data_IF_179337248022
#
_entry.id   IF_179337248022
#
_cell.length_a   1.000
_cell.length_b   1.000
_cell.length_c   1.000
_cell.angle_alpha   90.00
_cell.angle_beta   90.00
_cell.angle_gamma   90.00
#
_symmetry.space_group_name_H-M   'P 1'
#
loop_
_entity.id
_entity.type
_entity.pdbx_description
1 polymer ?
#
# COMPACT_ATOMS: atom_id res chain seq x y z
N UNK A 1 -28.32 14.60 14.76
CA UNK A 1 -28.25 13.41 15.15
C UNK A 1 -28.69 12.35 13.82
N UNK A 2 -28.19 11.27 12.95
CA UNK A 2 -28.07 10.76 12.23
C UNK A 2 -29.35 9.86 12.44
N UNK A 3 -29.86 9.81 11.18
CA UNK A 3 -31.39 8.96 11.25
C UNK A 3 -30.98 7.57 10.23
N UNK A 4 -30.94 6.79 11.19
CA UNK A 4 -30.23 5.78 10.46
C UNK A 4 -31.59 4.52 10.07
N UNK A 5 -32.43 4.92 10.12
CA UNK A 5 -33.47 4.19 9.56
C UNK A 5 -33.58 4.95 7.88
N UNK A 6 -33.32 5.70 7.17
CA UNK A 6 -33.03 5.77 5.77
C UNK A 6 -31.92 4.86 5.16
N UNK A 7 -31.09 4.48 6.10
CA UNK A 7 -30.26 2.88 5.52
C UNK A 7 -30.63 2.04 5.09
N UNK A 8 -31.77 1.51 6.18
CA UNK A 8 -32.05 0.25 6.13
C UNK A 8 -32.66 -0.41 4.90
N UNK A 9 -31.66 -1.38 4.19
CA UNK A 9 -32.14 -2.37 3.05
C UNK A 9 -30.98 -1.17 2.26
N UNK A 10 -30.33 -0.12 2.35
CA UNK A 10 -29.33 0.28 1.27
C UNK A 10 -28.26 -0.32 1.25
N UNK A 11 -27.60 -0.46 -0.29
CA UNK A 11 -26.82 -1.11 -0.92
C UNK A 11 -25.56 -0.21 -0.79
N UNK A 12 -24.49 -0.49 -0.66
CA UNK A 12 -22.93 0.33 -1.12
C UNK A 12 -21.96 -0.29 -2.17
N UNK A 13 -21.55 0.37 -3.51
CA UNK A 13 -20.40 -0.18 -3.80
C UNK A 13 -19.06 0.46 -3.70
N UNK A 14 -18.14 0.00 -3.59
CA UNK A 14 -16.82 0.15 -3.29
C UNK A 14 -15.47 0.34 -4.13
N UNK A 15 -14.73 1.45 -4.61
CA UNK A 15 -14.19 1.54 -5.69
C UNK A 15 -12.99 2.34 -4.61
N UNK A 16 -11.75 1.67 -4.76
CA UNK A 16 -10.49 1.62 -4.36
C UNK A 16 -9.48 1.90 -5.38
N UNK A 17 -9.01 3.04 -5.66
CA UNK A 17 -7.52 3.33 -6.19
C UNK A 17 -6.04 3.41 -5.35
N UNK A 18 -5.15 3.06 -5.96
CA UNK A 18 -3.75 3.48 -5.17
C UNK A 18 -3.75 2.09 -4.38
N UNK A 19 -3.16 2.47 -2.91
CA UNK A 19 -1.84 2.18 -2.10
C UNK A 19 -2.55 1.32 -0.75
N UNK A 20 -2.34 0.70 -0.12
CA UNK A 20 -2.28 -0.36 0.64
C UNK A 20 -3.39 0.35 1.76
N UNK A 21 -2.67 1.73 1.62
CA UNK A 21 -3.11 2.62 2.75
C UNK A 21 -4.84 3.31 2.15
N UNK A 22 -4.54 2.98 1.63
CA UNK A 22 -6.19 3.25 0.07
C UNK A 22 -7.56 2.28 0.52
N UNK A 23 -6.91 1.45 -0.05
CA UNK A 23 -7.30 -0.12 0.87
C UNK A 23 -8.09 -0.52 2.35
N UNK A 24 -6.95 0.02 3.52
CA UNK A 24 -7.64 -0.18 4.68
C UNK A 24 -8.17 1.06 5.19
N UNK A 25 -8.44 2.10 4.45
CA UNK A 25 -9.34 3.34 4.56
C UNK A 25 -10.70 2.96 4.37
N UNK A 26 -10.36 2.02 2.95
CA UNK A 26 -12.03 1.85 2.69
C UNK A 26 -13.09 0.79 3.19
N UNK A 27 -12.04 0.14 3.72
CA UNK A 27 -12.29 -1.30 4.65
C UNK A 27 -12.93 -0.93 5.75
N UNK A 28 -12.10 0.19 6.38
CA UNK A 28 -13.00 0.43 7.88
C UNK A 28 -14.24 1.13 7.59
N UNK A 29 -14.35 2.29 6.08
CA UNK A 29 -15.95 2.74 5.27
C UNK A 29 -16.69 2.05 4.96
N UNK A 30 -16.85 0.70 4.59
CA UNK A 30 -17.43 -0.38 4.65
C UNK A 30 -17.94 -1.22 6.05
N UNK A 31 -17.11 -1.21 6.51
CA UNK A 31 -17.31 -1.48 8.13
C UNK A 31 -18.51 -0.38 8.93
N UNK A 32 -17.99 0.38 9.15
CA UNK A 32 -18.95 1.30 9.63
C UNK A 32 -20.21 2.06 8.85
N UNK A 33 -20.28 1.77 7.55
CA UNK A 33 -21.63 1.74 6.95
C UNK A 33 -22.24 0.45 7.17
N UNK A 34 -21.43 -0.75 6.68
CA UNK A 34 -22.47 -2.22 7.82
C UNK A 34 -22.80 -2.17 8.90
N UNK A 35 -22.34 -1.46 9.97
CA UNK A 35 -22.34 -1.32 11.07
C UNK A 35 -24.16 -0.40 11.36
N UNK A 36 -23.95 0.48 10.49
CA UNK A 36 -25.28 0.98 10.11
C UNK A 36 -26.49 0.76 8.98
N UNK A 37 -26.14 -0.54 9.38
CA UNK A 37 -27.35 -1.47 8.12
C UNK A 37 -27.24 -1.77 6.98
N UNK A 38 -25.87 -0.40 6.10
CA UNK A 38 -25.97 -0.29 4.86
C UNK A 38 -24.90 -1.62 4.12
N UNK A 39 -25.69 -2.73 3.34
CA UNK A 39 -24.87 -3.99 2.86
C UNK A 39 -23.85 -3.95 1.88
N UNK A 40 -22.79 -4.50 1.48
CA UNK A 40 -22.06 -4.10 0.36
C UNK A 40 -23.00 -4.84 -0.45
N UNK A 41 -22.95 -4.32 -1.61
CA UNK A 41 -23.49 -4.68 -2.90
C UNK A 41 -23.14 -5.91 -3.95
N UNK A 42 -23.57 -6.89 -4.07
CA UNK A 42 -22.59 -8.09 -5.18
C UNK A 42 -23.08 -7.94 -5.99
N UNK A 43 -21.95 -9.00 -6.95
CA UNK A 43 -21.60 -8.34 -8.17
C UNK A 43 -23.05 -8.12 -8.77
N UNK A 44 -23.42 -7.11 -10.13
CA UNK A 44 -24.18 -7.00 -10.74
C UNK A 44 -25.57 -6.60 -10.30
N UNK A 45 -25.15 -6.16 -8.83
CA UNK A 45 -26.37 -5.67 -8.22
C UNK A 45 -26.11 -3.87 -7.97
N UNK A 46 -27.36 -3.72 -8.18
CA UNK A 46 -27.35 -1.81 -8.80
C UNK A 46 -27.05 -1.12 -6.76
N UNK A 47 -26.63 -0.14 -6.44
CA UNK A 47 -26.21 0.32 -5.39
C UNK A 47 -26.65 1.58 -5.28
N UNK A 48 -26.79 2.08 -4.01
CA UNK A 48 -27.94 2.90 -4.00
C UNK A 48 -26.42 4.08 -3.12
N UNK A 49 -25.27 3.64 -3.23
CA UNK A 49 -24.18 4.47 -2.72
C UNK A 49 -22.92 3.84 -3.03
N UNK A 50 -22.71 4.90 -3.95
CA UNK A 50 -20.89 4.83 -4.47
C UNK A 50 -20.09 4.99 -3.56
N UNK A 51 -18.81 4.74 -3.02
CA UNK A 51 -17.62 5.36 -2.28
C UNK A 51 -16.64 5.26 -3.36
N UNK A 52 -15.84 6.11 -3.47
CA UNK A 52 -14.74 5.93 -4.40
C UNK A 52 -13.65 7.25 -3.49
N UNK A 53 -12.88 5.82 -3.58
CA UNK A 53 -10.93 6.30 -2.47
C UNK A 53 -10.50 6.48 -3.85
N UNK A 54 -9.54 7.47 -4.06
CA UNK A 54 -9.35 8.19 -4.81
C UNK A 54 -7.63 8.48 -4.22
N UNK A 55 -6.46 7.93 -5.77
CA UNK A 55 -5.25 8.36 -5.49
C UNK A 55 -5.05 9.65 -6.18
N UNK A 56 -3.81 10.02 -6.22
CA UNK A 56 -3.26 11.69 -6.60
C UNK A 56 -1.80 11.19 -7.09
N UNK A 57 -0.99 10.14 -7.04
CA UNK A 57 0.34 9.68 -7.36
C UNK A 57 1.02 9.88 -8.23
N UNK A 58 -0.12 9.70 -9.84
CA UNK A 58 0.45 9.88 -10.99
C UNK A 58 -1.06 10.75 -11.70
N UNK A 59 -0.58 11.24 -12.49
CA UNK A 59 -1.53 12.03 -13.54
C UNK A 59 -2.47 10.57 -14.25
N UNK A 60 -1.64 9.42 -14.37
CA UNK A 60 -2.72 8.28 -14.99
C UNK A 60 -3.94 7.99 -14.09
N UNK A 61 -3.18 7.84 -12.45
CA UNK A 61 -4.27 7.67 -11.09
C UNK A 61 -5.21 8.29 -11.11
N UNK A 62 -4.94 9.80 -11.94
CA UNK A 62 -6.37 11.11 -11.39
C UNK A 62 -7.25 10.61 -12.74
N UNK A 63 -6.99 10.13 -14.00
CA UNK A 63 -7.66 9.94 -14.96
C UNK A 63 -8.32 8.62 -14.79
N UNK A 64 -7.92 7.25 -14.21
CA UNK A 64 -8.43 6.32 -13.91
C UNK A 64 -9.28 6.47 -12.71
N UNK A 65 -9.29 6.99 -11.67
CA UNK A 65 -10.34 8.11 -10.67
C UNK A 65 -11.66 8.22 -11.81
N UNK A 66 -11.39 9.82 -12.59
CA UNK A 66 -12.59 10.15 -12.73
C UNK A 66 -13.20 9.21 -14.15
N UNK A 67 -12.38 7.87 -14.41
CA UNK A 67 -13.06 6.81 -15.65
C UNK A 67 -13.62 6.00 -14.60
N UNK A 68 -13.55 6.16 -13.42
CA UNK A 68 -14.03 4.96 -12.25
C UNK A 68 -15.92 5.74 -12.13
N UNK A 69 -15.48 6.78 -11.50
CA UNK A 69 -16.67 7.52 -11.24
C UNK A 69 -17.69 7.84 -12.24
N UNK A 70 -17.32 8.27 -13.48
CA UNK A 70 -18.37 7.94 -14.96
C UNK A 70 -19.61 6.58 -14.42
N UNK A 71 -17.94 5.61 -14.59
CA UNK A 71 -18.84 4.40 -14.82
C UNK A 71 -19.32 3.91 -13.51
N UNK A 72 -19.10 4.22 -12.74
CA UNK A 72 -20.10 3.96 -11.39
C UNK A 72 -21.33 4.44 -11.23
N UNK A 73 -21.53 5.48 -11.98
CA UNK A 73 -22.72 6.81 -12.17
C UNK A 73 -23.49 6.11 -13.57
N UNK A 74 -22.81 5.65 -14.19
CA UNK A 74 -23.61 5.02 -15.67
C UNK A 74 -24.13 3.66 -14.72
N UNK A 75 -23.29 2.90 -14.02
CA UNK A 75 -24.26 1.43 -13.57
C UNK A 75 -24.86 1.58 -12.73
N UNK A 76 -24.67 2.67 -11.84
CA UNK A 76 -25.67 3.05 -10.71
C UNK A 76 -26.61 4.30 -10.77
N UNK A 77 -27.25 4.74 -11.79
CA UNK A 77 -28.35 5.55 -11.74
C UNK A 77 -29.31 5.94 -10.51
N UNK A 78 -28.64 7.14 -10.14
CA UNK A 78 -29.47 7.85 -8.98
C UNK A 78 -29.07 7.41 -7.97
N UNK A 79 -27.66 6.50 -7.37
CA UNK A 79 -27.07 6.83 -6.85
C UNK A 79 -26.48 7.94 -6.33
N UNK A 80 -26.11 7.68 -4.54
CA UNK A 80 -25.32 9.01 -3.77
C UNK A 80 -24.10 8.58 -4.44
N UNK A 81 -23.50 9.22 -4.65
CA UNK A 81 -21.53 9.62 -4.66
C UNK A 81 -20.68 9.99 -3.98
N UNK A 82 -20.10 9.10 -3.51
CA UNK A 82 -18.95 9.84 -2.12
C UNK A 82 -17.56 9.79 -3.05
N UNK A 83 -17.09 10.75 -3.06
CA UNK A 83 -15.38 10.97 -3.74
C UNK A 83 -14.82 11.24 -2.53
N UNK A 84 -13.53 10.47 -2.28
CA UNK A 84 -12.51 10.67 -0.94
C UNK A 84 -11.20 10.57 -1.47
N UNK A 85 -10.20 10.30 -0.92
CA UNK A 85 -8.49 10.20 -0.69
C UNK A 85 -7.87 11.42 -1.16
N UNK A 86 -7.01 10.34 -1.72
CA UNK A 86 -5.39 11.95 -2.15
C UNK A 86 -5.96 12.73 -3.07
N UNK A 87 -6.76 12.46 -4.40
CA UNK A 87 -7.13 13.15 -5.23
C UNK A 87 -8.60 14.00 -4.88
N UNK A 88 -9.27 13.50 -4.01
CA UNK A 88 -10.46 14.25 -3.61
C UNK A 88 -9.84 15.59 -2.44
N UNK A 89 -8.76 15.25 -1.88
CA UNK A 89 -8.06 16.05 -1.10
C UNK A 89 -7.68 17.05 -2.42
N UNK A 90 -6.65 16.58 -3.10
CA UNK A 90 -6.40 17.77 -3.55
C UNK A 90 -7.00 18.95 -4.87
N UNK A 91 -7.85 18.09 -5.02
CA UNK A 91 -8.72 18.55 -6.55
C UNK A 91 -10.62 18.68 -6.01
N UNK A 92 -10.70 19.38 -4.55
CA UNK A 92 -12.16 18.74 -4.40
C UNK A 92 -12.87 19.34 -5.20
N UNK A 93 -12.83 20.65 -4.86
CA UNK A 93 -13.73 21.27 -6.00
C UNK A 93 -14.27 21.35 -7.21
N UNK A 94 -13.06 21.03 -7.79
CA UNK A 94 -12.67 20.46 -9.45
C UNK A 94 -13.96 18.92 -9.29
N UNK A 95 -13.40 18.17 -8.16
CA UNK A 95 -14.36 16.74 -8.73
C UNK A 95 -15.69 16.84 -8.00
N UNK A 96 -16.34 17.91 -7.26
CA UNK A 96 -17.70 17.86 -6.49
C UNK A 96 -18.33 18.84 -7.97
N UNK A 97 -17.81 19.07 -9.41
CA UNK A 97 -18.46 19.58 -10.60
C UNK A 97 -18.76 18.59 -11.53
N UNK A 98 -17.51 17.54 -11.12
CA UNK A 98 -18.12 15.98 -12.04
C UNK A 98 -19.59 15.81 -11.79
N UNK A 99 -19.83 15.61 -12.74
CA UNK A 99 -21.26 15.06 -12.99
C UNK A 99 -21.49 13.18 -12.60
N UNK A 100 -22.69 14.00 -11.57
CA UNK A 100 -23.25 12.85 -10.89
C UNK A 100 -22.38 12.44 -9.32
N UNK A 101 -21.69 13.67 -9.31
CA UNK A 101 -20.86 12.92 -7.61
C UNK A 101 -21.76 14.16 -6.84
N UNK A 102 -21.89 13.95 -5.82
CA UNK A 102 -22.93 14.34 -4.65
C UNK A 102 -21.90 14.65 -3.57
N UNK A 103 -21.13 14.06 -2.97
CA UNK A 103 -19.99 14.74 -1.78
C UNK A 103 -18.99 14.32 -2.33
N UNK A 104 -17.65 15.39 -2.19
CA UNK A 104 -16.16 15.33 -1.94
C UNK A 104 -15.51 15.22 -0.73
N UNK A 105 -14.75 14.35 0.44
CA UNK A 105 -14.18 14.00 1.61
C UNK A 105 -12.98 14.33 1.57
N UNK A 106 -12.22 15.40 2.19
CA UNK A 106 -10.72 15.25 2.04
C UNK A 106 -10.22 14.09 3.52
N UNK A 107 -9.47 13.83 3.26
CA UNK A 107 -8.42 13.02 3.93
C UNK A 107 -8.67 13.01 5.57
N UNK A 108 -8.92 14.41 6.29
CA UNK A 108 -9.73 14.75 7.64
C UNK A 108 -10.98 14.26 7.77
N UNK A 109 -11.67 14.01 6.54
CA UNK A 109 -12.99 13.50 6.65
C UNK A 109 -13.57 12.21 6.47
N UNK A 110 -12.45 11.45 6.17
CA UNK A 110 -12.71 10.21 5.47
C UNK A 110 -13.37 8.80 7.37
N UNK A 111 -13.18 9.68 8.09
CA UNK A 111 -13.54 9.10 9.28
C UNK A 111 -15.37 9.10 9.31
N UNK A 112 -15.55 10.55 8.57
CA UNK A 112 -17.16 11.03 8.84
C UNK A 112 -17.82 10.78 7.28
N UNK A 113 -17.63 9.44 6.84
CA UNK A 113 -18.77 9.45 4.60
C UNK A 113 -19.96 9.21 5.72
N UNK A 114 -20.20 8.46 6.79
CA UNK A 114 -21.50 8.66 7.38
C UNK A 114 -22.42 9.81 7.66
N UNK A 115 -21.66 10.20 8.40
CA UNK A 115 -21.83 12.13 8.78
C UNK A 115 -22.69 12.50 7.36
N UNK A 116 -22.72 12.28 6.49
CA UNK A 116 -21.92 13.46 4.93
C UNK A 116 -23.50 12.38 3.79
N UNK A 117 -23.40 11.53 4.19
CA UNK A 117 -24.65 10.74 3.34
C UNK A 117 -25.75 11.60 3.17
N UNK A 118 -26.08 12.52 4.86
CA UNK A 118 -27.82 12.70 4.67
C UNK A 118 -28.84 11.90 4.56
N UNK A 119 -29.71 12.09 3.37
CA UNK A 119 -31.03 11.75 3.48
C UNK A 119 -30.75 10.94 1.72
N UNK A 120 -30.10 10.81 1.58
CA UNK A 120 -29.42 10.33 -0.21
C UNK A 120 -30.08 11.35 -0.80
N UNK A 121 -30.53 12.18 -0.55
CA UNK A 121 -30.93 13.31 -1.57
C UNK A 121 -29.82 13.66 -2.73
N UNK A 122 -30.23 13.69 -3.82
CA UNK A 122 -29.18 13.54 -5.09
C UNK A 122 -28.84 15.34 -5.23
N UNK A 123 -28.02 15.57 -5.52
CA UNK A 123 -27.65 17.06 -6.41
C UNK A 123 -27.86 16.99 -7.66
N UNK A 124 -28.69 18.20 -7.91
CA UNK A 124 -28.75 18.33 -9.60
C UNK A 124 -27.56 19.51 -10.38
N UNK A 125 -26.99 20.39 -9.18
CA UNK A 125 -26.39 20.82 -9.77
C UNK A 125 -24.27 21.24 -9.53
N UNK A 126 -23.81 20.12 -9.24
CA UNK A 126 -22.98 19.71 -8.40
C UNK A 126 -22.97 19.49 -7.11
N UNK A 127 -21.78 18.99 -6.47
CA UNK A 127 -22.04 17.89 -4.96
C UNK A 127 -21.41 18.76 -4.22
N UNK A 128 -21.89 18.81 -3.33
CA UNK A 128 -20.46 19.49 -1.97
C UNK A 128 -19.61 19.05 -1.93
N UNK A 129 -18.33 19.81 -1.03
CA UNK A 129 -17.64 19.49 -1.01
C UNK A 129 -16.73 19.88 0.86
N UNK A 130 -15.54 18.83 1.26
CA UNK A 130 -15.69 19.49 2.80
C UNK A 130 -13.70 19.04 2.64
N UNK A 131 -12.93 19.43 2.52
CA UNK A 131 -11.68 19.18 2.10
C UNK A 131 -11.39 20.39 3.31
N UNK A 132 -10.59 19.87 4.37
CA UNK A 132 -9.47 21.69 4.86
C UNK A 132 -8.45 21.16 3.92
N UNK A 133 -7.42 22.80 4.47
CA UNK A 133 -5.77 22.68 4.15
C UNK A 133 -4.79 21.39 4.52
N UNK A 134 -4.55 20.46 3.30
CA UNK A 134 -3.81 19.58 4.23
C UNK A 134 -2.70 19.78 5.27
N UNK A 135 -2.16 21.13 5.47
CA UNK A 135 -1.17 21.35 6.71
C UNK A 135 -2.22 21.76 7.96
N UNK A 136 -3.65 21.83 7.59
CA UNK A 136 -4.05 21.55 9.43
C UNK A 136 -4.52 20.66 9.45
N UNK A 137 -4.31 19.54 8.57
CA UNK A 137 -4.75 18.14 9.00
C UNK A 137 -4.04 17.44 10.53
N UNK A 138 -4.69 17.43 11.59
CA UNK A 138 -4.20 16.88 12.89
C UNK A 138 -4.63 15.63 13.04
N UNK A 139 -6.03 15.31 13.03
CA UNK A 139 -6.17 14.20 13.20
C UNK A 139 -6.22 12.75 12.53
N UNK A 140 -5.92 11.82 13.51
CA UNK A 140 -5.35 10.47 12.91
C UNK A 140 -6.65 9.62 12.21
N UNK A 141 -6.96 9.09 11.24
CA UNK A 141 -8.09 8.38 11.19
C UNK A 141 -7.70 6.57 11.29
N UNK A 142 -7.84 6.16 12.32
CA UNK A 142 -7.47 4.66 12.12
C UNK A 142 -8.05 3.88 11.12
N UNK A 143 -7.53 2.86 10.36
CA UNK A 143 -7.99 1.88 10.06
C UNK A 143 -7.10 0.70 9.68
N UNK A 144 -7.73 -0.43 9.79
CA UNK A 144 -7.17 -1.96 9.61
C UNK A 144 -8.14 -2.73 9.10
N UNK A 145 -8.15 -3.36 7.35
CA UNK A 145 -8.52 -4.18 6.34
C UNK A 145 -8.78 -5.37 7.55
N UNK A 146 -10.12 -5.78 7.60
CA UNK A 146 -10.27 -7.20 7.49
C UNK A 146 -11.46 -7.68 6.85
N UNK A 147 -11.96 -9.06 7.44
CA UNK A 147 -13.36 -9.19 7.08
C UNK A 147 -12.44 -10.72 5.86
N UNK A 148 -12.86 -10.52 4.65
CA UNK A 148 -12.66 -11.50 3.43
C UNK A 148 -11.23 -11.81 3.33
N UNK A 149 -10.52 -11.31 3.63
CA UNK A 149 -8.86 -11.32 3.21
C UNK A 149 -7.92 -11.85 4.36
N UNK A 150 -6.98 -12.93 3.69
CA UNK A 150 -6.04 -13.48 4.50
C UNK A 150 -4.87 -12.42 4.79
N UNK A 151 -4.76 -11.38 4.44
CA UNK A 151 -3.83 -10.31 4.98
C UNK A 151 -4.42 -9.36 5.39
N UNK A 152 -4.11 -8.89 5.96
CA UNK A 152 -4.52 -7.54 6.96
C UNK A 152 -3.90 -6.06 6.81
N UNK A 153 -4.36 -5.20 6.55
CA UNK A 153 -3.65 -3.94 6.30
C UNK A 153 -3.29 -2.98 7.55
N UNK A 154 -3.05 -2.57 8.67
CA UNK A 154 -2.77 -1.91 9.78
C UNK A 154 -2.67 -0.69 9.26
N UNK A 155 -2.97 0.64 9.31
CA UNK A 155 -2.82 1.87 9.16
C UNK A 155 -2.00 2.36 10.59
N UNK A 156 -0.55 2.44 10.55
CA UNK A 156 0.02 2.58 12.15
C UNK A 156 0.42 4.34 11.55
N UNK A 157 0.56 5.27 10.60
CA UNK A 157 1.35 6.34 10.17
C UNK A 157 0.59 6.89 9.05
N UNK A 158 0.24 8.12 8.92
CA UNK A 158 -0.34 8.98 8.14
C UNK A 158 0.57 10.23 7.26
N UNK A 159 0.41 11.28 6.73
CA UNK A 159 1.25 12.22 5.93
C UNK A 159 2.98 11.85 6.22
N UNK A 160 3.37 12.69 5.86
CA UNK A 160 4.84 13.02 5.91
C UNK A 160 5.61 14.10 5.48
N UNK A 161 6.82 14.16 6.28
CA UNK A 161 7.67 15.43 6.36
C UNK A 161 8.91 15.73 5.32
N UNK A 162 9.08 14.32 4.62
CA UNK A 162 9.87 14.97 3.83
C UNK A 162 10.10 15.54 2.49
N UNK A 163 9.16 15.95 2.27
CA UNK A 163 8.88 16.92 1.05
C UNK A 163 10.14 16.78 -0.21
N UNK A 164 9.93 15.77 -0.22
CA UNK A 164 10.74 15.00 -1.74
C UNK A 164 10.11 16.34 -3.25
N UNK A 165 10.80 16.78 -4.13
CA UNK A 165 10.93 17.34 -4.87
C UNK A 165 9.97 16.90 -5.99
N UNK A 166 9.39 15.87 -6.04
CA UNK A 166 8.70 15.21 -6.90
C UNK A 166 7.25 15.04 -6.36
N UNK A 167 7.13 14.71 -4.85
CA UNK A 167 5.95 14.00 -4.20
C UNK A 167 5.23 14.97 -3.52
N UNK A 168 3.56 14.60 -3.78
CA UNK A 168 2.39 15.22 -3.65
C UNK A 168 2.01 14.67 -2.64
N UNK A 169 2.10 14.07 -1.30
CA UNK A 169 1.94 13.25 -0.17
C UNK A 169 1.76 14.50 0.73
N UNK A 170 2.87 15.05 0.82
CA UNK A 170 2.77 16.30 1.89
C UNK A 170 1.37 17.13 1.84
N UNK A 171 1.09 17.80 0.44
CA UNK A 171 -0.19 18.19 0.17
C UNK A 171 -1.47 17.70 0.04
N UNK A 172 -1.18 16.34 0.08
CA UNK A 172 -2.70 15.42 -0.17
C UNK A 172 -3.17 15.00 1.42
N UNK A 173 -1.74 14.39 2.19
CA UNK A 173 -2.12 13.71 3.78
C UNK A 173 -1.55 14.70 4.45
N UNK A 174 -0.96 16.30 4.31
CA UNK A 174 -0.30 16.20 5.49
C UNK A 174 0.87 16.12 6.38
N UNK A 175 0.93 16.50 7.23
CA UNK A 175 2.49 16.33 8.09
C UNK A 175 1.91 14.79 8.54
N UNK A 176 3.28 14.36 8.69
CA UNK A 176 3.58 13.06 9.80
C UNK A 176 3.05 12.97 11.15
N UNK A 177 2.30 12.38 11.29
CA UNK A 177 1.05 11.67 12.31
C UNK A 177 0.70 10.34 12.43
N UNK A 178 0.78 10.03 13.68
CA UNK A 178 0.42 8.58 14.56
C UNK A 178 -0.42 8.46 15.73
N UNK A 179 -1.04 7.67 15.75
CA UNK A 179 -1.66 7.12 17.03
C UNK A 179 -0.89 6.35 17.74
N UNK A 180 -0.89 6.15 19.53
CA UNK A 180 -0.06 5.56 20.17
C UNK A 180 -0.25 4.46 20.19
N UNK A 181 0.66 3.52 20.70
CA UNK A 181 1.09 1.88 20.60
C UNK A 181 0.27 0.91 20.67
N UNK A 182 -0.48 1.59 22.24
CA UNK A 182 -1.93 0.64 22.87
C UNK A 182 -2.74 0.47 21.70
N UNK A 183 -3.05 1.90 20.87
CA UNK A 183 -3.95 1.80 20.19
C UNK A 183 -4.38 1.11 19.03
N UNK A 184 -2.61 0.95 18.65
CA UNK A 184 -2.37 -0.17 17.57
C UNK A 184 -2.41 -1.69 17.88
N UNK A 185 -1.80 -2.12 19.34
CA UNK A 185 -1.90 -3.25 19.69
C UNK A 185 -3.36 -3.58 19.90
N UNK A 186 -4.61 -2.84 19.96
CA UNK A 186 -5.72 -3.39 20.29
C UNK A 186 -6.24 -3.44 19.11
N UNK A 187 -5.98 -3.01 17.88
CA UNK A 187 -6.71 -3.39 16.53
C UNK A 187 -6.26 -4.44 15.99
N UNK A 188 -4.33 -5.13 16.38
CA UNK A 188 -4.14 -6.04 16.29
C UNK A 188 -4.68 -7.30 16.84
N UNK A 189 -5.04 -7.04 17.88
CA UNK A 189 -5.97 -7.73 18.69
C UNK A 189 -7.26 -8.24 18.37
N UNK A 190 -7.93 -7.45 17.98
CA UNK A 190 -9.35 -7.23 17.27
C UNK A 190 -8.93 -8.03 15.92
N UNK A 191 -7.56 -8.03 15.48
CA UNK A 191 -8.16 -8.89 13.71
C UNK A 191 -7.38 -10.23 14.22
N UNK A 192 -6.52 -10.24 15.38
CA UNK A 192 -6.30 -12.33 15.87
C UNK A 192 -7.43 -12.47 16.27
N UNK A 193 -8.87 -11.88 16.93
CA UNK A 193 -9.52 -12.59 17.26
C UNK A 193 -10.73 -12.44 16.25
N UNK A 194 -10.62 -11.95 14.91
CA UNK A 194 -11.24 -11.88 13.96
C UNK A 194 -11.18 -13.39 13.09
N UNK A 195 -9.81 -13.92 13.58
CA UNK A 195 -8.85 -15.22 12.68
C UNK A 195 -8.04 -14.78 11.97
N UNK A 196 -7.45 -13.12 12.15
CA UNK A 196 -6.35 -12.77 11.02
C UNK A 196 -5.13 -13.78 11.52
N UNK A 197 -4.37 -13.66 10.17
CA UNK A 197 -3.02 -14.65 10.30
C UNK A 197 -1.52 -13.84 9.80
N UNK A 198 -2.16 -12.53 9.34
CA UNK A 198 -1.46 -12.21 9.13
C UNK A 198 -1.61 -10.49 8.64
N UNK A 199 -1.03 -9.64 9.42
CA UNK A 199 -0.86 -8.54 9.22
C UNK A 199 0.51 -7.46 8.79
N UNK A 200 0.00 -6.67 7.42
CA UNK A 200 0.51 -5.81 7.08
C UNK A 200 1.05 -4.46 7.66
N UNK A 201 2.13 -3.53 8.26
CA UNK A 201 1.94 -2.47 9.11
C UNK A 201 2.03 -1.59 7.79
N UNK A 202 1.00 -0.55 7.56
CA UNK A 202 0.98 0.32 6.58
C UNK A 202 1.25 1.37 7.13
N UNK A 203 1.50 2.79 5.92
CA UNK A 203 1.58 4.39 6.23
C UNK A 203 1.79 4.60 5.07
N UNK A 204 2.04 6.04 5.26
CA UNK A 204 2.77 6.78 4.06
C UNK A 204 4.46 6.81 4.61
N UNK A 205 4.62 7.25 5.54
CA UNK A 205 6.39 7.15 6.01
C UNK A 205 6.56 6.62 7.22
N UNK A 206 6.48 5.18 7.56
CA UNK A 206 6.04 4.38 8.58
C UNK A 206 7.07 4.38 9.73
N UNK A 207 8.46 4.37 9.13
CA UNK A 207 9.78 5.04 10.04
C UNK A 207 9.49 6.42 10.94
N UNK A 208 8.99 7.33 10.37
CA UNK A 208 8.32 8.38 11.10
C UNK A 208 7.36 8.11 12.55
N UNK A 209 6.56 6.97 12.28
CA UNK A 209 6.24 6.83 13.73
C UNK A 209 6.35 7.19 14.81
N UNK A 210 5.96 7.95 15.96
CA UNK A 210 6.32 8.18 17.20
C UNK A 210 6.24 9.87 17.09
N UNK A 211 6.40 10.79 16.24
CA UNK A 211 6.49 12.08 16.03
C UNK A 211 5.43 12.82 16.99
N UNK A 212 4.30 12.06 16.95
CA UNK A 212 3.46 12.72 17.34
C UNK A 212 3.01 12.46 18.90
N UNK A 213 3.11 11.01 19.26
CA UNK A 213 3.22 10.86 20.65
C UNK A 213 4.48 10.38 21.74
N UNK A 214 5.43 10.90 20.97
CA UNK A 214 6.74 10.59 21.48
C UNK A 214 7.28 9.16 21.66
N UNK A 215 6.66 8.06 21.33
CA UNK A 215 6.92 6.90 20.91
C UNK A 215 8.19 6.11 19.77
N UNK A 216 7.89 5.27 19.47
CA UNK A 216 9.34 4.68 18.35
C UNK A 216 8.63 3.85 17.68
N UNK A 217 9.37 3.87 16.49
CA UNK A 217 8.71 2.48 15.45
C UNK A 217 9.28 1.29 16.05
N UNK A 218 10.60 1.29 16.86
CA UNK A 218 10.99 0.00 17.56
C UNK A 218 10.10 -0.25 18.47
N UNK A 219 9.57 0.37 19.14
CA UNK A 219 8.46 0.40 20.44
C UNK A 219 7.15 -0.22 19.94
N UNK A 220 6.64 0.32 18.63
CA UNK A 220 5.61 -0.69 17.93
C UNK A 220 5.64 -1.96 17.46
N UNK A 221 6.88 -1.80 16.95
CA UNK A 221 7.35 -3.22 16.44
C UNK A 221 7.37 -4.24 17.46
N UNK A 222 7.95 -4.30 18.66
CA UNK A 222 7.97 -4.74 20.08
C UNK A 222 6.49 -5.08 20.61
N UNK A 223 5.88 -4.04 20.76
CA UNK A 223 4.16 -4.18 21.06
C UNK A 223 3.86 -5.35 20.58
N UNK A 224 3.47 -4.86 18.92
CA UNK A 224 3.10 -5.96 17.82
C UNK A 224 3.30 -7.23 18.26
N UNK A 225 4.75 -7.69 18.49
CA UNK A 225 5.46 -8.54 18.38
C UNK A 225 4.43 -9.58 19.86
N UNK A 226 4.51 -8.87 20.55
CA UNK A 226 3.81 -9.56 21.93
C UNK A 226 1.99 -9.86 21.65
N UNK A 227 1.34 -9.53 20.38
CA UNK A 227 -0.10 -9.95 19.71
C UNK A 227 -0.12 -11.26 19.68
N UNK A 228 -0.68 -12.08 20.25
CA UNK A 228 -1.08 -13.88 20.48
C UNK A 228 -2.23 -13.49 19.37
N UNK A 229 -2.06 -15.04 18.61
CA UNK A 229 -2.95 -15.08 17.37
C UNK A 229 -2.77 -14.23 15.76
N UNK A 230 -1.64 -13.19 15.84
CA UNK A 230 -1.25 -13.36 14.55
C UNK A 230 0.31 -13.74 14.74
N UNK A 231 0.45 -14.60 13.79
CA UNK A 231 1.49 -15.49 13.33
C UNK A 231 2.68 -14.74 12.62
N UNK A 232 2.07 -13.98 11.67
CA UNK A 232 2.89 -12.90 10.89
C UNK A 232 2.77 -11.63 10.86
N UNK A 233 3.82 -10.53 10.82
CA UNK A 233 4.17 -9.08 10.64
C UNK A 233 4.49 -8.95 9.46
N UNK A 234 4.16 -7.71 8.94
CA UNK A 234 5.70 -7.38 7.54
C UNK A 234 5.48 -5.95 7.35
N UNK A 235 6.66 -5.85 7.39
CA UNK A 235 6.96 -4.09 7.61
C UNK A 235 6.58 -3.72 6.22
N UNK A 236 5.77 -2.46 5.53
CA UNK A 236 5.89 -2.09 4.29
C UNK A 236 7.08 -1.22 3.96
N UNK A 237 6.27 -0.37 3.34
CA UNK A 237 7.72 0.54 2.64
C UNK A 237 8.10 1.74 4.02
N UNK A 238 9.49 1.35 3.92
CA UNK A 238 10.40 2.21 4.78
C UNK A 238 11.49 3.17 4.45
N UNK A 239 11.54 4.57 4.94
CA UNK A 239 13.03 5.46 4.42
C UNK A 239 14.02 4.47 4.88
N UNK A 240 15.26 4.19 3.80
CA UNK A 240 16.31 3.64 4.30
C UNK A 240 16.95 4.58 5.81
N UNK A 241 17.27 5.62 6.12
CA UNK A 241 17.25 6.42 7.27
C UNK A 241 16.70 6.46 8.18
N UNK A 242 15.47 5.79 8.32
CA UNK A 242 14.58 5.70 9.03
C UNK A 242 14.47 3.91 9.81
N UNK A 243 15.48 3.19 8.64
CA UNK A 243 15.79 1.00 9.09
C UNK A 243 16.51 1.94 9.77
N UNK A 244 16.65 1.54 11.41
CA UNK A 244 18.30 1.81 12.20
C UNK A 244 18.49 0.05 12.52
N UNK A 245 19.58 -0.13 12.70
CA UNK A 245 20.46 -1.58 13.20
C UNK A 245 19.63 -1.97 14.02
N UNK A 246 18.85 -1.41 15.29
CA UNK A 246 18.43 -2.45 16.23
C UNK A 246 16.80 -2.49 15.32
N UNK A 247 16.22 -2.20 14.83
CA UNK A 247 14.85 -2.34 14.18
C UNK A 247 15.70 -3.57 13.23
N UNK A 248 16.50 -3.94 12.39
CA UNK A 248 16.80 -5.07 12.05
C UNK A 248 17.35 -6.15 12.68
N UNK A 249 17.67 -5.88 13.88
CA UNK A 249 18.55 -6.39 14.94
C UNK A 249 17.24 -7.62 15.55
N UNK A 250 16.00 -6.22 15.99
CA UNK A 250 14.60 -7.02 16.63
C UNK A 250 14.37 -8.09 15.33
N UNK A 251 13.81 -7.55 13.88
CA UNK A 251 13.00 -8.58 13.37
C UNK A 251 13.95 -9.50 13.18
N UNK A 252 14.97 -9.55 13.12
CA UNK A 252 16.23 -11.05 13.12
C UNK A 252 16.05 -11.95 13.61
N UNK A 253 15.40 -11.40 15.43
CA UNK A 253 15.37 -12.46 16.42
C UNK A 253 13.72 -12.53 16.58
N UNK A 254 13.09 -11.71 16.04
CA UNK A 254 11.14 -11.49 15.92
C UNK A 254 10.80 -12.63 16.46
N UNK A 255 9.57 -13.10 16.90
CA UNK A 255 8.73 -14.70 16.53
C UNK A 255 7.95 -14.16 15.34
N UNK A 256 7.30 -12.93 15.61
CA UNK A 256 6.43 -12.58 14.16
C UNK A 256 6.77 -11.69 12.83
N UNK A 257 8.07 -11.06 13.12
CA UNK A 257 7.68 -10.37 12.06
C UNK A 257 8.80 -11.05 10.88
N UNK A 258 8.42 -10.88 9.68
CA UNK A 258 8.68 -11.50 8.66
C UNK A 258 10.11 -11.05 8.33
N UNK A 259 11.41 -11.88 7.72
CA UNK A 259 12.16 -11.73 6.81
C UNK A 259 11.62 -11.02 5.28
N UNK A 260 11.63 -9.67 5.58
CA UNK A 260 10.78 -8.89 4.45
C UNK A 260 10.81 -7.48 4.41
N UNK A 261 11.47 -6.75 3.92
CA UNK A 261 11.81 -5.19 3.30
C UNK A 261 11.13 -4.64 2.57
N UNK A 262 11.10 -3.41 2.81
CA UNK A 262 10.69 -2.60 1.59
C UNK A 262 11.32 -1.27 1.36
N UNK A 263 12.22 -1.21 0.45
CA UNK A 263 12.84 0.18 0.67
C UNK A 263 13.29 0.72 -0.36
N UNK A 264 12.76 1.79 -0.41
CA UNK A 264 12.58 2.91 -1.69
C UNK A 264 13.98 3.41 -1.97
N UNK A 265 14.77 3.01 -2.84
CA UNK A 265 16.07 3.71 -3.59
C UNK A 265 15.63 5.34 -3.85
N UNK A 266 14.49 5.08 -4.75
CA UNK A 266 13.58 6.03 -5.81
C UNK A 266 14.72 6.32 -6.90
N UNK A 267 16.64 6.51 -6.65
CA UNK A 267 17.20 6.66 -7.94
C UNK A 267 18.76 6.19 -7.18
N UNK A 268 19.75 5.57 -8.17
CA UNK A 268 20.65 4.80 -8.02
C UNK A 268 21.86 5.95 -8.17
N UNK A 269 21.60 7.02 -8.60
CA UNK A 269 23.00 8.25 -8.26
C UNK A 269 22.50 9.02 -7.71
N UNK A 270 23.60 9.49 -7.22
CA UNK A 270 23.55 10.45 -5.71
C UNK A 270 23.39 12.06 -6.43
N UNK A 271 23.50 12.72 -7.28
CA UNK A 271 23.02 13.19 -7.89
C UNK A 271 21.99 13.44 -8.11
N UNK A 272 20.81 12.29 -8.67
CA UNK A 272 19.30 12.39 -8.93
C UNK A 272 19.04 12.14 -7.81
N UNK A 273 19.28 11.30 -6.64
CA UNK A 273 18.80 11.85 -5.12
C UNK A 273 19.05 13.11 -4.45
N UNK A 274 19.91 13.67 -4.77
CA UNK A 274 20.32 15.47 -4.11
C UNK A 274 19.25 15.80 -4.56
N UNK A 275 18.80 16.15 -6.41
CA UNK A 275 17.57 16.81 -7.41
C UNK A 275 16.24 16.18 -6.49
N UNK A 276 16.28 15.17 -5.68
CA UNK A 276 15.10 14.43 -5.27
C UNK A 276 14.83 14.83 -3.69
N UNK A 277 15.87 15.79 -3.31
CA UNK A 277 15.55 16.08 -1.78
C UNK A 277 15.82 14.68 -0.62
N UNK A 278 16.07 13.54 -0.98
CA UNK A 278 16.71 12.25 -0.70
C UNK A 278 17.60 12.55 0.61
N UNK A 279 17.19 12.08 1.52
CA UNK A 279 18.00 12.16 2.87
C UNK A 279 19.08 10.95 3.69
N UNK A 280 19.70 10.55 2.07
CA UNK A 280 20.23 9.67 2.09
C UNK A 280 21.58 9.67 0.55
N UNK A 281 22.46 9.02 0.31
CA UNK A 281 23.34 8.62 -0.61
C UNK A 281 23.32 7.02 -1.12
N UNK A 282 24.02 6.76 -2.15
CA UNK A 282 24.01 5.72 -2.36
C UNK A 282 24.61 4.45 -1.80
N UNK A 283 25.59 5.19 -1.25
CA UNK A 283 27.02 3.95 -0.20
C UNK A 283 26.07 4.15 1.33
N UNK A 284 25.21 4.80 1.75
CA UNK A 284 24.65 4.47 2.67
C UNK A 284 23.49 3.40 2.50
N UNK A 285 22.87 3.44 1.63
CA UNK A 285 22.05 2.88 0.85
C UNK A 285 22.37 1.32 0.75
N UNK A 286 23.52 0.90 -0.11
CA UNK A 286 23.79 -0.37 -0.01
C UNK A 286 24.57 -0.52 1.44
N UNK A 287 25.27 -0.01 2.19
CA UNK A 287 25.64 -0.29 3.94
C UNK A 287 24.31 -0.96 3.94
N UNK A 288 22.74 0.05 4.37
CA UNK A 288 21.46 -1.00 4.58
C UNK A 288 20.91 -2.27 4.37
N UNK A 289 21.22 -2.24 2.89
CA UNK A 289 21.33 -3.51 2.25
C UNK A 289 22.02 -4.74 2.89
N UNK A 290 23.50 -4.17 2.43
CA UNK A 290 24.63 -5.25 3.07
C UNK A 290 24.53 -5.33 4.98
N UNK A 291 23.85 -4.78 5.53
CA UNK A 291 23.34 -5.04 7.08
C UNK A 291 21.99 -6.18 7.30
N UNK A 292 21.03 -5.66 6.57
CA UNK A 292 19.93 -6.78 6.04
C UNK A 292 20.21 -8.54 6.10
N UNK A 293 21.28 -8.22 4.75
CA UNK A 293 21.29 -9.57 4.55
C UNK A 293 22.61 -10.13 5.65
N UNK A 294 23.11 -9.59 6.23
CA UNK A 294 24.25 -9.71 7.11
C UNK A 294 23.57 -10.85 8.13
N UNK A 295 22.86 -10.09 9.04
CA UNK A 295 21.52 -10.55 9.82
C UNK A 295 20.10 -11.55 9.97
N UNK A 296 19.76 -11.23 8.02
CA UNK A 296 18.67 -11.82 7.53
C UNK A 296 19.44 -12.29 5.82
N UNK A 297 20.11 -13.31 5.85
CA UNK A 297 20.24 -13.59 4.38
C UNK A 297 19.42 -14.31 3.45
N UNK A 298 18.01 -14.86 4.13
CA UNK A 298 17.09 -15.27 3.26
C UNK A 298 16.21 -13.99 3.17
N UNK A 299 16.64 -12.87 3.64
CA UNK A 299 14.94 -11.71 3.72
C UNK A 299 14.67 -11.66 2.21
N UNK A 300 13.48 -10.90 2.00
CA UNK A 300 12.54 -10.70 1.01
C UNK A 300 13.08 -9.26 0.75
N UNK A 301 13.87 -8.36 0.10
CA UNK A 301 13.99 -7.02 -0.27
C UNK A 301 13.71 -6.74 -1.61
N UNK A 302 12.92 -6.10 -1.52
CA UNK A 302 11.99 -5.08 -2.21
C UNK A 302 12.24 -3.52 -1.85
N UNK A 303 12.92 -2.86 -3.53
CA UNK A 303 13.07 -2.09 -3.51
C UNK A 303 12.40 -0.80 -4.75
N UNK A 304 11.85 0.15 -4.44
CA UNK A 304 11.42 1.29 -5.40
C UNK A 304 12.38 2.33 -6.30
N UNK A 305 12.07 2.26 -7.19
CA UNK A 305 12.86 3.24 -8.10
C UNK A 305 11.76 4.27 -9.27
N UNK A 306 12.41 5.17 -9.65
CA UNK A 306 11.53 5.86 -10.13
C UNK A 306 12.28 6.40 -11.21
N UNK A 307 12.21 6.15 -12.57
CA UNK A 307 12.96 6.48 -13.64
C UNK A 307 12.12 7.50 -14.57
N UNK A 308 13.53 8.53 -15.25
CA UNK A 308 12.87 9.69 -15.96
C UNK A 308 12.23 10.63 -15.02
N UNK A 309 13.02 11.18 -13.83
CA UNK A 309 12.96 12.17 -13.34
C UNK A 309 13.71 13.47 -13.76
N UNK A 310 13.32 14.79 -13.76
CA UNK A 310 14.11 15.94 -14.45
C UNK A 310 15.59 16.43 -13.77
N UNK A 311 16.36 15.94 -14.81
CA UNK A 311 17.97 16.12 -14.14
C UNK A 311 18.72 14.54 -14.38
N UNK A 312 17.38 13.69 -15.20
CA UNK A 312 18.48 12.44 -14.82
C UNK A 312 18.76 12.19 -16.99
N UNK A 313 19.94 12.52 -16.70
CA UNK A 313 20.20 12.23 -18.14
C UNK A 313 21.21 11.10 -18.27
N UNK A 314 21.29 10.30 -19.57
CA UNK A 314 21.61 9.18 -19.73
C UNK A 314 22.53 8.91 -18.98
N UNK A 315 23.54 9.51 -18.83
CA UNK A 315 25.31 8.98 -17.91
C UNK A 315 24.37 9.02 -16.57
N UNK A 316 23.46 9.36 -15.64
CA UNK A 316 23.12 9.28 -14.44
C UNK A 316 22.40 7.59 -14.62
N UNK A 317 21.52 7.76 -15.08
CA UNK A 317 20.56 6.38 -15.70
C UNK A 317 21.98 5.29 -15.58
N UNK A 318 22.56 5.44 -16.67
CA UNK A 318 23.43 4.21 -16.71
C UNK A 318 24.44 4.09 -15.37
N UNK A 319 24.47 4.76 -14.77
CA UNK A 319 25.38 5.00 -13.50
C UNK A 319 24.42 4.08 -12.59
N UNK A 320 23.03 4.48 -12.49
CA UNK A 320 21.99 4.21 -11.65
C UNK A 320 21.69 2.47 -11.96
N UNK A 321 21.87 2.29 -12.93
CA UNK A 321 21.27 1.02 -13.77
C UNK A 321 22.87 -0.05 -12.90
N UNK A 322 23.98 -0.01 -13.43
CA UNK A 322 25.14 -0.79 -12.65
C UNK A 322 25.20 -0.25 -11.40
N UNK A 323 24.57 0.63 -10.54
CA UNK A 323 24.43 0.43 -9.08
C UNK A 323 23.65 -0.07 -8.28
N UNK A 324 22.37 -0.64 -9.14
CA UNK A 324 21.17 -1.23 -8.83
C UNK A 324 21.42 -2.41 -9.11
N UNK A 325 22.15 -2.81 -10.28
CA UNK A 325 22.58 -4.67 -10.64
C UNK A 325 23.86 -4.94 -9.86
N UNK A 326 24.45 -4.17 -9.20
CA UNK A 326 25.32 -4.59 -8.02
C UNK A 326 24.79 -4.86 -6.85
N UNK A 327 23.69 -4.60 -6.96
CA UNK A 327 22.83 -4.56 -5.10
C UNK A 327 22.56 -5.55 -5.09
N UNK A 328 22.29 -6.78 -3.61
CA UNK A 328 21.68 -8.19 -3.28
C UNK A 328 20.26 -7.72 -3.20
N UNK A 329 19.62 -7.34 -3.82
CA UNK A 329 18.31 -7.06 -3.61
C UNK A 329 17.41 -8.37 -4.40
N UNK A 330 16.31 -8.78 -3.84
CA UNK A 330 15.36 -9.58 -4.57
C UNK A 330 14.38 -9.15 -5.49
N UNK A 331 13.84 -7.82 -5.56
CA UNK A 331 13.00 -7.23 -6.81
C UNK A 331 12.99 -5.90 -6.80
N UNK A 332 12.71 -4.90 -7.42
CA UNK A 332 12.70 -3.56 -8.08
C UNK A 332 11.16 -3.44 -8.28
N UNK A 333 10.25 -2.09 -7.68
CA UNK A 333 9.12 -1.60 -8.33
C UNK A 333 9.38 -0.75 -8.87
N UNK A 334 9.26 -0.66 -10.45
CA UNK A 334 9.47 0.41 -10.84
C UNK A 334 8.64 1.28 -11.83
N UNK A 335 8.78 2.86 -11.19
CA UNK A 335 7.48 3.59 -11.54
C UNK A 335 8.35 4.67 -12.49
N UNK A 336 7.71 5.38 -13.73
CA UNK A 336 7.99 6.48 -14.49
C UNK A 336 7.82 7.47 -13.82
N UNK A 337 8.67 8.21 -13.95
CA UNK A 337 8.29 9.51 -13.24
C UNK A 337 6.76 10.52 -14.02
N UNK A 338 6.00 10.28 -13.19
CA UNK A 338 4.71 11.67 -13.60
C UNK A 338 4.74 12.86 -12.97
N UNK A 339 5.03 13.97 -14.13
CA UNK A 339 4.85 15.26 -13.44
C UNK A 339 3.73 15.99 -12.81
N UNK A 340 3.66 16.18 -11.31
CA UNK A 340 2.64 16.81 -11.24
C UNK A 340 2.75 18.37 -10.88
N UNK A 341 1.58 19.00 -11.20
CA UNK A 341 1.33 20.16 -10.33
C UNK A 341 2.06 20.68 -9.00
N UNK A 342 2.49 21.73 -9.10
CA UNK A 342 2.71 22.27 -8.12
C UNK A 342 4.10 21.58 -7.26
N UNK A 343 4.72 20.90 -7.82
CA UNK A 343 6.12 19.96 -7.33
C UNK A 343 7.01 20.57 -7.49
N UNK A 344 8.35 20.97 -6.56
CA UNK A 344 9.48 21.33 -6.91
C UNK A 344 10.20 21.12 -8.06
N UNK A 345 9.72 20.18 -8.14
CA UNK A 345 10.40 19.19 -9.05
C UNK A 345 10.58 19.48 -10.89
N UNK A 346 9.07 20.01 -11.08
CA UNK A 346 8.93 21.05 -12.04
C UNK A 346 9.63 21.91 -12.28
N UNK A 347 10.57 22.20 -11.49
CA UNK A 347 11.50 23.86 -11.73
C UNK A 347 13.06 23.03 -11.69
N UNK A 348 13.28 21.74 -12.13
CA UNK A 348 14.53 21.46 -12.62
C UNK A 348 14.63 21.09 -13.93
N UNK A 349 15.76 21.57 -14.61
CA UNK A 349 15.60 21.42 -15.70
C UNK A 349 16.10 19.80 -16.22
N UNK A 350 16.02 19.56 -17.78
CA UNK A 350 16.26 18.37 -18.22
C UNK A 350 15.16 17.16 -18.26
N UNK A 351 14.05 17.45 -18.90
CA UNK A 351 13.11 16.85 -18.92
C UNK A 351 13.32 15.59 -19.39
N UNK A 352 12.95 14.46 -19.07
CA UNK A 352 13.09 12.99 -19.57
C UNK A 352 12.11 13.15 -21.02
N UNK A 353 12.06 12.51 -22.51
CA UNK A 353 11.44 12.28 -23.42
C UNK A 353 9.88 10.79 -22.92
N UNK A 354 8.96 10.92 -22.50
CA UNK A 354 8.10 9.50 -22.27
C UNK A 354 8.62 8.22 -22.78
N UNK A 355 9.19 8.50 -24.22
CA UNK A 355 9.85 6.99 -24.75
C UNK A 355 11.05 6.76 -24.12
N UNK A 356 11.75 7.69 -23.53
CA UNK A 356 13.07 7.18 -22.47
C UNK A 356 13.02 6.41 -21.56
N UNK A 357 11.81 7.60 -20.79
CA UNK A 357 11.23 6.72 -19.48
C UNK A 357 10.83 5.77 -19.97
N UNK A 358 10.21 5.21 -20.87
CA UNK A 358 9.67 3.70 -21.18
C UNK A 358 10.51 3.03 -21.01
N UNK A 359 11.75 3.18 -22.14
CA UNK A 359 13.05 2.39 -22.39
C UNK A 359 13.32 1.78 -21.25
N UNK A 360 14.12 2.86 -20.49
CA UNK A 360 14.63 2.96 -19.20
C UNK A 360 13.49 1.82 -18.26
N UNK A 361 12.48 2.29 -18.04
CA UNK A 361 11.60 1.53 -17.23
C UNK A 361 11.49 -0.17 -17.25
N UNK A 362 11.94 -0.40 -18.74
CA UNK A 362 11.93 -1.84 -19.50
C UNK A 362 13.10 -2.45 -18.93
N UNK A 363 14.11 -1.79 -19.00
CA UNK A 363 15.22 -2.11 -18.16
C UNK A 363 15.53 -2.34 -17.55
N UNK A 364 15.13 -2.02 -16.13
CA UNK A 364 14.76 -1.54 -14.91
C UNK A 364 13.78 -3.18 -14.46
N UNK A 365 12.69 -3.24 -14.93
CA UNK A 365 12.05 -4.12 -14.76
C UNK A 365 12.10 -5.55 -15.25
N UNK A 366 13.03 -5.90 -16.76
CA UNK A 366 14.46 -6.59 -16.90
C UNK A 366 14.68 -7.54 -15.96
N UNK A 367 16.08 -6.53 -15.26
CA UNK A 367 16.74 -6.56 -14.19
C UNK A 367 16.07 -7.27 -12.75
N UNK A 368 14.80 -6.55 -12.41
CA UNK A 368 13.51 -6.81 -11.34
C UNK A 368 13.26 -8.12 -11.79
N UNK A 369 12.95 -9.11 -12.86
CA UNK A 369 12.95 -10.12 -13.34
C UNK A 369 13.98 -11.29 -13.12
N UNK A 370 15.30 -10.79 -13.11
CA UNK A 370 16.04 -11.20 -12.99
C UNK A 370 16.44 -11.57 -11.40
N UNK A 371 16.35 -10.48 -11.28
CA UNK A 371 16.71 -10.70 -9.31
C UNK A 371 15.89 -11.58 -8.75
N UNK A 372 14.43 -11.25 -9.26
CA UNK A 372 13.37 -11.60 -8.44
C UNK A 372 13.50 -13.68 -9.13
N UNK A 373 13.74 -13.97 -9.96
CA UNK A 373 13.81 -15.48 -10.56
C UNK A 373 15.30 -16.29 -9.37
N UNK A 374 16.35 -15.15 -9.48
CA UNK A 374 17.73 -15.93 -8.69
C UNK A 374 16.98 -16.18 -7.34
N UNK A 375 16.62 -15.19 -7.16
CA UNK A 375 15.93 -15.20 -5.26
C UNK A 375 15.14 -16.38 -5.32
N UNK A 376 13.98 -16.56 -6.10
CA UNK A 376 13.04 -17.96 -5.92
C UNK A 376 13.91 -18.87 -6.45
N UNK A 377 15.15 -18.94 -6.97
CA UNK A 377 15.72 -20.47 -7.11
C UNK A 377 16.40 -20.61 -6.05
N UNK A 378 16.77 -20.00 -5.24
CA UNK A 378 17.46 -20.59 -3.93
C UNK A 378 16.49 -21.74 -3.72
N UNK A 379 15.58 -21.69 -3.15
CA UNK A 379 14.38 -22.15 -2.84
C UNK A 379 13.59 -23.32 -3.14
N UNK A 380 14.12 -23.89 -4.11
CA UNK A 380 13.64 -24.72 -5.22
C UNK A 380 13.98 -25.81 -4.49
N UNK A 381 12.77 -26.93 -3.90
CA UNK A 381 13.22 -27.79 -3.54
C UNK A 381 13.41 -27.99 -1.58
N UNK A 382 13.16 -26.64 -1.58
CA UNK A 382 12.88 -26.39 0.01
C UNK A 382 12.52 -26.67 0.87
N UNK A 383 11.56 -26.95 2.41
CA UNK A 383 10.40 -26.79 2.43
C UNK A 383 10.59 -25.22 2.69
N UNK A 384 8.70 -24.83 3.19
CA UNK A 384 8.68 -23.53 3.70
C UNK A 384 7.18 -23.32 4.18
N UNK A 385 6.65 -22.56 4.84
CA UNK A 385 5.52 -22.37 5.40
C UNK A 385 4.90 -21.08 4.67
N UNK A 386 3.60 -21.36 3.87
CA UNK A 386 3.00 -20.78 3.26
C UNK A 386 1.61 -20.77 4.39
N UNK A 387 1.60 -19.23 4.13
CA UNK A 387 -0.08 -18.72 4.22
C UNK A 387 -1.18 -18.57 2.75
N UNK A 388 -1.65 -19.44 2.37
CA UNK A 388 -2.41 -19.27 1.31
C UNK A 388 -3.90 -18.51 1.10
N UNK A 389 -3.81 -17.79 0.31
CA UNK A 389 -5.19 -17.26 0.60
C UNK A 389 -5.88 -17.37 -0.14
N UNK A 390 -7.36 -17.29 -0.19
CA UNK A 390 -8.92 -17.30 -0.81
C UNK A 390 -8.52 -17.43 -2.13
N UNK A 391 -8.71 -18.54 -3.18
CA UNK A 391 -8.41 -18.69 -4.09
C UNK A 391 -9.63 -17.42 -5.41
N UNK A 392 -9.58 -17.19 -6.16
CA UNK A 392 -10.56 -17.10 -7.58
C UNK A 392 -11.30 -17.66 -7.74
N UNK A 393 -12.25 -18.07 -8.55
CA UNK A 393 -13.20 -18.63 -9.36
C UNK A 393 -12.00 -19.01 -10.39
N UNK A 394 -11.91 -20.55 -10.05
CA UNK A 394 -10.80 -21.39 -11.44
C UNK A 394 -9.89 -20.83 -11.75
N UNK A 395 -8.79 -20.08 -10.59
CA UNK A 395 -7.85 -20.18 -10.95
C UNK A 395 -7.11 -20.99 -9.76
N UNK A 396 -5.36 -21.08 -9.47
CA UNK A 396 -5.39 -22.04 -8.70
C UNK A 396 -5.21 -21.02 -7.36
N UNK A 397 -5.04 -21.35 -6.32
CA UNK A 397 -5.02 -21.20 -4.59
C UNK A 397 -3.09 -20.77 -4.74
N UNK A 398 -3.18 -19.16 -4.44
CA UNK A 398 -1.62 -18.86 -3.94
C UNK A 398 -1.61 -18.21 -2.37
N UNK A 399 -0.42 -18.15 -2.23
CA UNK A 399 0.14 -17.67 -1.29
C UNK A 399 1.07 -17.19 -0.88
N UNK A 400 1.97 -16.93 0.23
CA UNK A 400 3.49 -16.22 0.37
C UNK A 400 4.17 -17.10 1.92
N UNK A 401 5.11 -17.34 1.49
CA UNK A 401 6.34 -17.70 2.34
C UNK A 401 6.09 -16.61 3.46
N UNK A 402 7.09 -17.34 4.42
CA UNK A 402 7.97 -15.65 5.78
C UNK A 402 8.27 -14.58 4.90
N UNK A 403 9.63 -15.47 3.81
CA UNK A 403 10.18 -14.48 3.13
C UNK A 403 9.93 -14.03 1.76
N UNK A 404 8.80 -14.31 1.76
CA UNK A 404 7.51 -13.56 0.94
C UNK A 404 8.11 -13.77 -1.00
N UNK A 405 8.04 -15.19 -0.73
CA UNK A 405 8.09 -15.78 -2.37
C UNK A 405 6.31 -16.27 -2.90
N UNK A 406 6.19 -16.04 -3.81
CA UNK A 406 4.77 -16.53 -4.25
C UNK A 406 4.78 -18.39 -4.13
N UNK A 407 3.78 -18.01 -4.02
CA UNK A 407 3.40 -20.01 -4.21
C UNK A 407 1.78 -20.20 -4.23
N UNK A 408 1.80 -21.04 -5.82
CA UNK A 408 0.53 -21.53 -5.94
C UNK A 408 0.75 -23.27 -5.98
N UNK A 409 -0.68 -23.53 -5.77
CA UNK A 409 -1.01 -25.13 -5.73
C UNK A 409 -2.44 -24.84 -6.39
N UNK A 410 -2.77 -26.28 -6.33
CA UNK A 410 -3.96 -26.98 -6.65
C UNK A 410 -5.16 -26.47 -5.78
N UNK A 411 -6.58 -25.90 -5.80
CA UNK A 411 -7.47 -25.59 -5.00
C UNK A 411 -7.46 -26.65 -3.75
N UNK A 412 -8.00 -25.81 -2.39
CA UNK A 412 -7.79 -26.71 -1.27
C UNK A 412 -8.21 -25.74 -0.20
N UNK A 413 -9.81 -26.31 -0.37
CA UNK A 413 -10.19 -25.32 1.06
C UNK A 413 -9.95 -25.66 2.34
N UNK A 414 -9.44 -26.29 2.54
CA UNK A 414 -8.76 -26.67 3.95
C UNK A 414 -7.49 -25.67 4.62
N UNK A 415 -6.87 -25.14 3.47
CA UNK A 415 -5.64 -24.75 3.08
C UNK A 415 -6.04 -23.04 3.43
N UNK A 416 -6.78 -22.59 3.08
CA UNK A 416 -7.66 -21.27 2.78
C UNK A 416 -7.31 -20.03 4.60
N UNK A 417 -6.34 -19.47 4.70
CA UNK A 417 -6.55 -19.00 5.74
C UNK A 417 -5.25 -19.30 7.18
N UNK A 418 -4.83 -20.64 6.39
CA UNK A 418 -4.28 -21.46 7.22
C UNK A 418 -2.24 -21.08 6.77
N UNK A 419 -1.44 -21.95 7.29
CA UNK A 419 -0.19 -21.90 7.60
C UNK A 419 -0.14 -22.85 7.35
N UNK A 420 0.82 -23.56 5.90
CA UNK A 420 0.70 -25.08 5.65
C UNK A 420 2.36 -25.13 4.78
N UNK A 421 2.94 -25.98 5.72
CA UNK A 421 4.04 -26.36 5.37
C UNK A 421 4.28 -27.39 4.17
N UNK A 422 4.91 -26.52 3.34
CA UNK A 422 4.86 -27.43 2.00
C UNK A 422 6.19 -27.47 1.43
N UNK A 423 6.60 -28.38 1.04
CA UNK A 423 8.46 -28.19 -0.26
C UNK A 423 7.69 -27.59 -1.79
N UNK A 424 8.44 -26.63 -2.08
CA UNK A 424 8.86 -26.16 -2.80
C UNK A 424 9.46 -26.11 -4.03
N UNK A 425 8.79 -26.79 -5.31
CA UNK A 425 8.93 -26.83 -6.73
C UNK A 425 9.37 -25.91 -7.75
N UNK A 426 9.41 -26.41 -8.69
CA UNK A 426 9.72 -25.36 -9.54
C UNK A 426 8.77 -24.11 -9.61
N UNK A 427 9.43 -23.39 -11.12
CA UNK A 427 7.98 -22.44 -11.30
C UNK A 427 7.12 -22.72 -12.23
N UNK A 428 6.41 -21.76 -11.73
CA UNK A 428 4.46 -21.89 -12.75
C UNK A 428 5.07 -21.49 -13.85
N UNK A 429 4.00 -21.40 -15.17
CA UNK A 429 4.73 -21.21 -16.79
C UNK A 429 5.18 -19.99 -17.05
N UNK A 430 4.27 -18.84 -16.26
CA UNK A 430 4.86 -17.16 -16.50
C UNK A 430 6.13 -16.69 -15.30
N UNK A 431 6.42 -17.63 -14.81
CA UNK A 431 7.63 -17.78 -13.88
C UNK A 431 7.44 -16.93 -12.77
N UNK A 432 5.72 -16.48 -12.50
CA UNK A 432 5.61 -15.62 -11.02
C UNK A 432 5.06 -16.44 -9.99
N UNK A 433 5.54 -17.28 -9.94
CA UNK A 433 5.10 -18.34 -8.39
C UNK A 433 5.85 -19.69 -8.53
N UNK A 434 6.16 -19.88 -7.35
CA UNK A 434 6.76 -21.34 -7.44
C UNK A 434 5.82 -22.29 -7.18
N UNK A 435 5.78 -23.66 -7.34
CA UNK A 435 4.74 -24.41 -7.08
C UNK A 435 4.99 -25.21 -6.14
N UNK A 436 3.70 -25.70 -5.03
CA UNK A 436 4.01 -26.51 -3.76
C UNK A 436 4.10 -27.67 -4.61
N UNK A 437 4.76 -28.35 -4.87
CA UNK A 437 5.24 -29.72 -5.17
C UNK A 437 4.55 -30.94 -4.23
N UNK A 438 4.53 -30.76 -2.58
CA UNK A 438 4.02 -31.74 -1.81
C UNK A 438 3.48 -30.60 -0.62
N UNK A 439 2.21 -31.04 -0.15
CA UNK A 439 1.41 -30.31 0.74
C UNK A 439 2.00 -30.98 2.17
N UNK A 440 3.02 -30.95 3.00
CA UNK A 440 3.11 -32.07 3.95
C UNK A 440 2.85 -31.70 5.60
N UNK A 441 1.79 -30.36 5.60
CA UNK A 441 0.83 -30.26 7.00
C UNK A 441 0.80 -28.61 7.49
N UNK A 442 -0.05 -28.78 8.60
CA UNK A 442 -0.17 -27.72 8.73
C UNK A 442 0.43 -27.23 9.91
N UNK A 443 1.54 -25.71 9.58
CA UNK A 443 2.09 -25.26 10.45
C UNK A 443 0.93 -24.40 11.33
N UNK A 444 0.89 -24.70 12.42
CA UNK A 444 0.07 -23.96 13.61
C UNK A 444 1.07 -23.04 14.36
#
# INVERSE_FOLDING_TARGET
>A
MIDYTVFKDKKAVYYTLGCKLNFSETATIERRLQEAGIRTAKRGEKADICIINSCAVTQEAEKKCRQAIHKLVRQNPGAYVVVTGCYAQLSAEKLSRELGVDVVLGIDKKGEVLEHLGNLVKHSDGGEWYAQPAKDVRNFVHSCSRGDRTRYFLKVQDGCDYFCTYCTIPFARGRSRNPHVSELVAQAQMAAAEGGKEIVITGVNIGDFGKSTGESFLSLVQALDGVEGISRYRISSIEPNLITDEIIEYVAGSRAFMPHFHIPLQAGSDEVLKLMHRRYDTSFFAQKIARVRELLPDAFIGVDVIVGTRGESEELFDKAYEFIKGLDISQLHVFSYSERPGTQALKIDGAVPPAEKHRRSQLLIALSEEKRIAFYERYIGKEAVVLFEKPRSGMPMGGFTSNYIRVETPQNAESVNRLVRVRLGGFNEDKSALIADEIIGFAE
#
